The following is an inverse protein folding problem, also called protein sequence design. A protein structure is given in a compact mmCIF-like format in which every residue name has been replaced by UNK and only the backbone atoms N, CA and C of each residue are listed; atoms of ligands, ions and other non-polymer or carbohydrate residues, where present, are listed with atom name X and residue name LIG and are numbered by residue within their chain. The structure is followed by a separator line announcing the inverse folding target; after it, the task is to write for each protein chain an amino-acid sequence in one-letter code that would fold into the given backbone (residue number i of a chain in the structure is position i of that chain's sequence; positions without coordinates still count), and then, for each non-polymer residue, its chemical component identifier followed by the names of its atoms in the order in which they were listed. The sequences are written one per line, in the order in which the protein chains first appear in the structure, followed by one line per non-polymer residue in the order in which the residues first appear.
data_IF_681158381732
#
_entry.id   IF_681158381732
#
_cell.length_a   1.000
_cell.length_b   1.000
_cell.length_c   1.000
_cell.angle_alpha   90.00
_cell.angle_beta   90.00
_cell.angle_gamma   90.00
#
_symmetry.space_group_name_H-M   'P 1'
#
loop_
_entity.id
_entity.type
_entity.pdbx_description
1 polymer ?
#
# COMPACT_ATOMS: atom_id res chain seq x y z
N UNK A 1 -18.16 -5.73 -24.40
CA UNK A 1 -17.69 -5.17 -23.03
C UNK A 1 -18.14 -5.42 -22.06
N UNK A 2 -16.92 -6.05 -20.68
CA UNK A 2 -17.93 -6.51 -19.60
C UNK A 2 -17.91 -5.63 -18.99
N UNK A 3 -18.83 -5.83 -17.96
CA UNK A 3 -19.13 -4.77 -16.51
C UNK A 3 -19.53 -5.41 -15.41
N UNK A 4 -19.63 -5.00 -14.10
CA UNK A 4 -19.74 -5.29 -13.04
C UNK A 4 -20.12 -4.40 -11.97
N UNK A 5 -21.33 -4.71 -11.45
CA UNK A 5 -21.22 -3.79 -10.03
C UNK A 5 -20.64 -4.44 -9.04
N UNK A 6 -19.62 -3.43 -8.34
CA UNK A 6 -18.91 -4.08 -6.94
C UNK A 6 -19.57 -4.41 -5.68
N UNK A 7 -20.47 -3.94 -5.84
CA UNK A 7 -21.47 -4.93 -4.54
C UNK A 7 -22.52 -6.46 -4.87
N UNK A 8 -21.77 -6.64 -6.02
CA UNK A 8 -22.63 -7.64 -6.60
C UNK A 8 -20.93 -9.01 -6.92
N UNK A 9 -20.29 -8.60 -6.30
CA UNK A 9 -18.86 -9.49 -6.45
C UNK A 9 -18.29 -9.23 -4.81
N UNK A 10 -17.17 -10.45 -4.37
CA UNK A 10 -16.70 -10.32 -3.19
C UNK A 10 -15.66 -9.45 -3.25
N UNK A 11 -14.96 -9.03 -2.11
CA UNK A 11 -14.10 -7.86 -1.87
C UNK A 11 -12.79 -8.49 -2.65
N UNK A 12 -12.25 -9.92 -2.25
CA UNK A 12 -11.28 -10.54 -2.83
C UNK A 12 -11.12 -10.56 -4.21
N UNK A 13 -12.68 -10.42 -5.26
CA UNK A 13 -12.58 -10.46 -6.21
C UNK A 13 -12.58 -9.39 -7.05
N UNK A 14 -13.11 -8.27 -6.78
CA UNK A 14 -12.73 -7.07 -6.88
C UNK A 14 -11.23 -6.48 -6.33
N UNK A 15 -10.75 -6.60 -5.98
CA UNK A 15 -9.02 -6.08 -5.34
C UNK A 15 -8.81 -7.08 -6.57
N UNK A 16 -8.86 -8.57 -7.25
CA UNK A 16 -7.80 -9.04 -8.01
C UNK A 16 -7.97 -8.30 -9.72
N UNK A 17 -9.93 -7.62 -9.81
CA UNK A 17 -9.66 -6.86 -10.88
C UNK A 17 -8.93 -5.92 -10.94
N UNK A 18 -8.86 -4.78 -10.09
CA UNK A 18 -8.29 -3.69 -9.55
C UNK A 18 -6.61 -4.08 -10.23
N UNK A 19 -6.20 -5.32 -9.33
CA UNK A 19 -4.75 -5.29 -9.53
C UNK A 19 -4.48 -5.87 -10.92
N UNK A 20 -5.59 -6.36 -11.46
CA UNK A 20 -4.61 -6.59 -13.20
C UNK A 20 -5.57 -5.56 -14.40
N UNK A 21 -6.27 -4.92 -14.02
CA UNK A 21 -7.10 -3.41 -14.49
C UNK A 21 -5.50 -2.36 -14.85
N UNK A 22 -5.06 -1.98 -13.50
CA UNK A 22 -4.56 -1.04 -13.26
C UNK A 22 -2.98 -1.75 -13.17
N UNK A 23 -1.58 -1.78 -14.16
CA UNK A 23 -0.95 -2.37 -13.95
C UNK A 23 0.05 -1.79 -15.09
N UNK A 24 1.67 -1.48 -15.06
CA UNK A 24 2.48 -2.21 -13.88
C UNK A 24 1.85 -0.67 -12.90
N UNK A 25 2.12 -1.09 -11.81
CA UNK A 25 1.89 -0.09 -10.10
C UNK A 25 3.79 0.40 -9.68
N UNK A 26 4.31 1.50 -9.52
CA UNK A 26 5.24 1.59 -8.80
C UNK A 26 4.67 1.04 -7.32
N UNK A 27 5.60 0.98 -6.31
CA UNK A 27 5.56 0.47 -4.90
C UNK A 27 6.60 1.09 -4.07
N UNK A 28 5.61 1.55 -2.95
CA UNK A 28 6.11 2.64 -2.32
C UNK A 28 6.48 1.72 -0.88
N UNK A 29 7.87 1.37 -0.69
CA UNK A 29 8.32 1.01 0.54
C UNK A 29 8.43 2.08 1.57
N UNK A 30 7.06 1.43 2.39
CA UNK A 30 7.27 2.76 3.18
C UNK A 30 7.41 2.68 4.74
N UNK A 31 8.49 3.59 5.27
CA UNK A 31 8.71 2.88 7.03
C UNK A 31 8.29 3.92 7.45
N UNK A 32 7.26 3.58 8.55
CA UNK A 32 7.42 4.34 10.14
C UNK A 32 7.71 3.83 11.29
N UNK A 33 7.52 5.28 11.98
CA UNK A 33 7.16 4.01 13.29
C UNK A 33 6.45 4.12 14.57
N UNK A 34 6.62 3.41 15.51
CA UNK A 34 5.00 3.82 16.42
C UNK A 34 5.15 4.56 16.95
N UNK A 35 4.35 4.68 18.92
CA UNK A 35 4.80 5.63 19.29
C UNK A 35 5.62 5.25 20.33
N UNK A 36 6.52 4.39 20.40
CA UNK A 36 7.57 3.62 21.09
C UNK A 36 8.62 3.74 20.66
N UNK A 37 8.59 4.11 19.41
CA UNK A 37 10.12 4.45 18.53
C UNK A 37 10.25 2.79 17.28
N UNK A 38 9.57 1.93 17.50
CA UNK A 38 9.56 0.97 16.90
C UNK A 38 9.75 0.95 15.49
N UNK A 39 10.22 0.34 14.55
CA UNK A 39 9.99 0.39 13.58
C UNK A 39 9.44 -0.39 12.57
N UNK A 40 8.51 -0.55 11.08
CA UNK A 40 7.83 -1.16 10.54
C UNK A 40 8.13 -0.59 9.24
N UNK A 41 8.39 -1.25 8.32
CA UNK A 41 8.82 -1.11 7.04
C UNK A 41 8.06 -2.52 6.35
N UNK A 42 7.05 -1.89 4.95
CA UNK A 42 5.90 -2.45 4.26
C UNK A 42 6.50 -2.03 2.73
N UNK A 43 5.62 -2.73 1.88
CA UNK A 43 5.55 -2.65 0.66
C UNK A 43 3.94 -2.13 0.17
N UNK A 44 3.49 -1.10 -0.54
CA UNK A 44 2.15 -0.51 -1.06
C UNK A 44 2.77 -0.18 -2.24
N UNK A 45 1.49 -1.31 -3.27
CA UNK A 45 1.59 -1.51 -4.94
C UNK A 45 0.56 0.09 -5.44
N UNK A 46 -0.38 0.61 -4.32
CA UNK A 46 -1.30 1.56 -4.67
C UNK A 46 -0.63 2.18 -4.23
N UNK A 47 -0.07 3.00 -5.07
CA UNK A 47 0.71 4.07 -4.79
C UNK A 47 1.09 4.69 -6.35
N UNK A 48 0.91 6.16 -6.66
CA UNK A 48 1.91 7.23 -7.20
C UNK A 48 2.17 8.63 -7.10
N UNK A 49 2.62 9.74 -7.60
CA UNK A 49 2.38 10.69 -7.55
C UNK A 49 1.35 11.56 -8.12
N UNK A 50 0.36 12.34 -7.46
CA UNK A 50 -0.59 13.50 -7.78
C UNK A 50 -0.42 14.45 -8.48
N UNK A 51 0.97 15.19 -7.88
CA UNK A 51 0.94 16.97 -7.62
C UNK A 51 2.37 16.81 -7.20
N UNK A 52 2.83 18.07 -8.25
CA UNK A 52 4.29 18.54 -8.12
C UNK A 52 4.33 19.96 -7.33
N UNK A 53 3.57 20.64 -7.30
CA UNK A 53 3.15 22.24 -6.71
C UNK A 53 1.83 22.11 -6.62
N UNK A 54 1.54 21.11 -5.01
CA UNK A 54 2.04 21.07 -4.15
C UNK A 54 2.84 19.89 -4.51
N UNK A 55 3.98 18.86 -3.78
CA UNK A 55 4.09 17.81 -3.77
C UNK A 55 3.46 17.10 -3.01
N UNK A 56 2.51 16.00 -3.79
CA UNK A 56 2.28 15.63 -3.15
C UNK A 56 1.82 13.60 -3.69
N UNK A 57 2.31 12.81 -2.96
CA UNK A 57 2.40 11.01 -3.46
C UNK A 57 1.04 10.66 -2.06
N UNK A 58 0.69 10.27 -2.69
CA UNK A 58 -0.42 9.10 -2.09
C UNK A 58 -0.29 7.75 -2.44
N UNK A 59 -0.03 6.53 -1.04
CA UNK A 59 -0.26 5.72 -1.33
C UNK A 59 -1.53 5.09 -0.20
N UNK A 60 -2.07 4.16 -0.51
CA UNK A 60 -3.10 3.67 0.31
C UNK A 60 -2.81 1.86 1.07
N UNK A 61 -2.37 2.32 2.51
CA UNK A 61 -2.54 1.22 3.39
C UNK A 61 -3.75 0.93 4.02
N UNK A 62 -4.56 0.02 2.67
CA UNK A 62 -6.01 -0.75 1.96
C UNK A 62 -6.14 -1.81 3.49
N UNK A 63 -7.28 -1.74 3.68
CA UNK A 63 -7.61 -2.67 5.02
C UNK A 63 -7.33 -4.12 4.41
N UNK A 64 -6.76 -5.03 5.51
CA UNK A 64 -6.45 -6.32 5.21
C UNK A 64 -7.93 -7.28 4.37
N UNK A 65 -7.65 -7.46 3.22
CA UNK A 65 -9.13 -8.29 2.95
C UNK A 65 -9.45 -9.57 3.20
N UNK A 66 -8.27 -10.19 4.13
CA UNK A 66 -8.67 -11.37 4.94
C UNK A 66 -9.68 -11.17 6.12
N UNK A 67 -9.31 -9.82 6.93
CA UNK A 67 -10.22 -9.72 7.90
C UNK A 67 -10.42 -8.32 7.82
N UNK A 68 -10.28 -8.08 7.17
CA UNK A 68 -10.76 -6.10 7.45
C UNK A 68 -10.14 -5.13 8.28
N UNK A 69 -9.02 -5.76 8.86
CA UNK A 69 -8.29 -4.94 10.12
C UNK A 69 -7.16 -3.91 9.16
N UNK A 70 -6.84 -3.08 10.25
CA UNK A 70 -6.25 -1.71 9.59
C UNK A 70 -4.44 -2.37 9.59
N UNK A 71 -3.71 -2.46 8.50
CA UNK A 71 -2.03 -2.21 8.90
C UNK A 71 -1.62 -1.33 9.91
N UNK A 72 -0.70 -2.10 10.38
CA UNK A 72 0.26 -0.76 10.91
C UNK A 72 0.98 0.21 10.67
N UNK A 73 1.24 0.35 9.63
CA UNK A 73 1.76 1.44 8.96
C UNK A 73 0.79 2.57 8.81
N UNK A 74 -0.40 2.00 8.73
CA UNK A 74 -1.77 2.99 8.60
C UNK A 74 -2.12 3.79 10.30
N UNK A 75 -1.90 2.94 11.14
CA UNK A 75 -1.96 3.12 12.52
C UNK A 75 -0.76 4.24 12.93
N UNK A 76 0.47 3.92 12.11
CA UNK A 76 1.27 4.81 13.11
C UNK A 76 1.57 6.13 12.01
N UNK A 77 0.88 6.35 10.74
CA UNK A 77 0.95 7.39 10.12
C UNK A 77 0.00 8.26 10.81
N UNK A 78 -1.28 7.54 10.69
CA UNK A 78 -1.89 8.65 12.11
C UNK A 78 -1.61 8.90 13.04
N UNK A 79 -0.77 7.81 14.11
CA UNK A 79 -0.26 8.74 15.09
C UNK A 79 1.13 9.78 15.17
N UNK A 80 1.72 9.36 14.84
CA UNK A 80 3.21 10.59 14.29
C UNK A 80 2.94 10.99 13.18
N UNK A 81 1.96 10.92 12.02
CA UNK A 81 2.32 11.94 10.70
C UNK A 81 3.33 11.73 10.26
N UNK A 82 3.86 10.93 10.34
CA UNK A 82 5.43 11.06 9.56
C UNK A 82 5.31 9.54 8.71
N UNK A 83 5.78 9.54 7.65
CA UNK A 83 6.59 8.10 6.77
C UNK A 83 7.34 9.00 5.72
N UNK A 84 8.21 7.74 5.61
CA UNK A 84 9.16 7.61 4.45
C UNK A 84 9.08 6.81 3.58
N UNK A 85 9.11 7.22 2.18
CA UNK A 85 9.13 6.42 1.12
C UNK A 85 10.11 6.24 0.55
N UNK A 86 10.19 4.92 0.15
CA UNK A 86 11.72 4.53 -0.43
C UNK A 86 11.13 3.70 -1.71
N UNK A 87 11.99 3.92 -2.88
CA UNK A 87 11.81 3.41 -3.84
C UNK A 87 11.99 1.96 -3.94
N UNK A 88 11.60 1.27 -4.96
CA UNK A 88 12.26 -0.35 -4.83
C UNK A 88 12.48 -0.03 -6.23
N UNK A 89 13.86 -0.48 -6.01
CA UNK A 89 14.10 -1.52 -7.40
C UNK A 89 14.84 -2.62 -7.39
N UNK A 90 14.67 -3.44 -8.82
CA UNK A 90 15.05 -4.83 -9.40
C UNK A 90 16.00 -5.10 -7.58
N UNK A 91 17.12 -4.81 -7.66
CA UNK A 91 18.14 -5.55 -6.69
C UNK A 91 17.15 -5.87 -5.37
N UNK A 92 16.25 -4.40 -4.90
CA UNK A 92 15.46 -5.01 -3.60
C UNK A 92 13.92 -6.24 -3.69
N UNK A 93 13.83 -6.35 -4.62
CA UNK A 93 12.49 -7.05 -5.03
C UNK A 93 12.61 -8.41 -3.66
N UNK A 94 13.82 -9.21 -4.02
CA UNK A 94 13.65 -10.28 -2.88
C UNK A 94 13.19 -9.88 -1.79
N UNK A 95 14.04 -9.18 -1.26
CA UNK A 95 13.66 -8.60 0.44
C UNK A 95 12.56 -7.78 1.04
N UNK A 96 12.12 -6.76 -0.66
CA UNK A 96 10.78 -6.34 -0.15
C UNK A 96 9.44 -7.23 0.07
N UNK A 97 9.93 -8.31 -0.79
CA UNK A 97 8.58 -9.53 -1.11
C UNK A 97 8.64 -10.09 0.42
N UNK A 98 9.93 -10.37 1.29
CA UNK A 98 9.80 -11.11 2.60
C UNK A 98 9.16 -10.74 3.42
N UNK A 99 9.60 -8.64 3.47
CA UNK A 99 8.60 -7.43 4.06
C UNK A 99 7.35 -7.74 4.15
N UNK A 100 6.75 -8.05 3.30
CA UNK A 100 5.03 -8.11 3.22
C UNK A 100 4.13 -9.03 3.67
N UNK A 101 5.31 -10.64 4.33
CA UNK A 101 4.82 -11.23 4.93
C UNK A 101 4.20 -11.22 6.41
N UNK A 102 3.29 -11.44 7.13
CA UNK A 102 2.56 -10.97 7.91
C UNK A 102 2.49 -12.74 9.20
#
# INVERSE_FOLDING_TARGET
MTSFEPKDISTGKLHSYLLSAVAPRPIAFASTLDAEGNPNLSPFSFFNVFSANPPIMIFSPARRVRDNTTKHTLQNAEALKEVVINVVNYDMVHQMSLSSTE
#
